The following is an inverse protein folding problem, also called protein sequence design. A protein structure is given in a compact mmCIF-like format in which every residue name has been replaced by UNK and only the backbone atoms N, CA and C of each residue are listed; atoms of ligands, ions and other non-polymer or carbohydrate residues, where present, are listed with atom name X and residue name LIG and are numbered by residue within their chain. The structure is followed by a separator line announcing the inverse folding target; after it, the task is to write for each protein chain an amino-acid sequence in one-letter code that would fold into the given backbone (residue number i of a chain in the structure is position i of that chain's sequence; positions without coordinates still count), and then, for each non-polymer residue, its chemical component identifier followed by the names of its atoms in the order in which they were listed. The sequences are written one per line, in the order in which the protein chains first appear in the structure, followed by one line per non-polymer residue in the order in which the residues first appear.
data_IF_646745880259
#
_entry.id   IF_646745880259
#
_cell.length_a   1.000
_cell.length_b   1.000
_cell.length_c   1.000
_cell.angle_alpha   90.00
_cell.angle_beta   90.00
_cell.angle_gamma   90.00
#
_symmetry.space_group_name_H-M   'P 1'
#
loop_
_entity.id
_entity.type
_entity.pdbx_description
1 polymer ?
#
# COMPACT_ATOMS: atom_id res chain seq x y z
N UNK A 1 18.70 1.97 -33.91
CA UNK A 1 17.09 2.28 -34.04
C UNK A 1 17.06 3.02 -32.79
N UNK A 2 16.60 3.99 -33.21
CA UNK A 2 16.29 5.10 -32.10
C UNK A 2 14.78 5.04 -31.85
N UNK A 3 14.37 4.16 -30.68
CA UNK A 3 12.97 4.51 -30.15
C UNK A 3 12.81 5.42 -29.51
N UNK A 4 11.87 6.47 -30.50
CA UNK A 4 11.48 7.86 -30.23
C UNK A 4 10.63 7.38 -29.00
N UNK A 5 10.46 7.70 -27.59
CA UNK A 5 9.44 7.70 -26.81
C UNK A 5 8.65 8.84 -27.08
N UNK A 6 7.41 8.37 -28.15
CA UNK A 6 6.23 9.25 -28.48
C UNK A 6 5.56 8.92 -27.01
N UNK A 7 5.66 10.07 -25.69
CA UNK A 7 4.69 9.50 -24.70
C UNK A 7 3.31 10.63 -25.26
N UNK A 8 2.46 9.94 -25.59
CA UNK A 8 0.99 11.00 -25.91
C UNK A 8 0.48 11.05 -24.63
N UNK A 9 -0.31 12.07 -25.16
CA UNK A 9 -1.33 12.59 -24.27
C UNK A 9 -2.35 11.30 -23.58
N UNK A 10 -2.63 10.66 -24.23
CA UNK A 10 -3.08 9.27 -23.88
C UNK A 10 -3.07 8.48 -22.71
N UNK A 11 -1.56 8.27 -22.62
CA UNK A 11 -0.58 7.44 -21.87
C UNK A 11 -0.70 8.62 -20.65
N UNK A 12 -0.25 9.76 -20.92
CA UNK A 12 -0.15 10.70 -19.72
C UNK A 12 -1.40 11.29 -18.90
N UNK A 13 -2.48 10.89 -19.66
CA UNK A 13 -4.09 10.72 -18.95
C UNK A 13 -3.97 9.47 -18.14
N UNK A 14 -3.81 8.26 -18.51
CA UNK A 14 -3.74 7.44 -17.72
C UNK A 14 -3.38 6.91 -16.52
N UNK A 15 -1.86 7.98 -16.58
CA UNK A 15 -0.94 7.65 -15.22
C UNK A 15 -1.88 8.46 -14.49
N UNK A 16 -2.17 10.28 -14.77
CA UNK A 16 -2.62 10.50 -14.14
C UNK A 16 -4.06 10.38 -12.98
N UNK A 17 -4.99 9.88 -13.96
CA UNK A 17 -6.22 9.14 -13.80
C UNK A 17 -5.94 7.92 -12.88
N UNK A 18 -4.95 6.66 -12.84
CA UNK A 18 -5.06 5.56 -12.73
C UNK A 18 -3.74 5.56 -11.77
N UNK A 19 -2.85 5.83 -12.64
CA UNK A 19 -1.40 5.46 -11.70
C UNK A 19 -0.92 6.49 -10.56
N UNK A 20 -1.79 7.47 -10.25
CA UNK A 20 -1.55 8.49 -9.38
C UNK A 20 -2.26 7.88 -8.00
N UNK A 21 -3.53 7.84 -8.47
CA UNK A 21 -4.55 7.36 -7.80
C UNK A 21 -3.89 6.12 -7.08
N UNK A 22 -3.38 4.95 -7.62
CA UNK A 22 -3.13 3.38 -7.04
C UNK A 22 -1.93 3.92 -6.10
N UNK A 23 -1.08 4.78 -6.47
CA UNK A 23 0.27 5.34 -5.53
C UNK A 23 0.19 5.53 -4.80
N UNK A 24 -1.51 6.54 -4.79
CA UNK A 24 -1.72 7.50 -3.22
C UNK A 24 -2.38 5.85 -2.54
N UNK A 25 -3.03 5.59 -3.12
CA UNK A 25 -4.07 4.13 -2.28
C UNK A 25 -2.43 3.24 -1.72
N UNK A 26 -1.44 2.76 -2.46
CA UNK A 26 -0.30 1.96 -1.75
C UNK A 26 0.31 2.85 -0.85
N UNK A 27 0.97 3.85 -1.38
CA UNK A 27 1.40 4.76 0.19
C UNK A 27 0.41 4.89 1.10
N UNK A 28 -0.54 5.39 1.12
CA UNK A 28 -1.79 5.43 2.37
C UNK A 28 -1.58 4.04 3.00
N UNK A 29 -1.80 2.87 1.88
CA UNK A 29 -2.88 1.70 2.97
C UNK A 29 -0.89 1.27 3.86
N UNK A 30 0.33 1.59 3.31
CA UNK A 30 1.35 0.89 4.28
C UNK A 30 1.27 1.71 5.29
N UNK A 31 1.11 3.34 5.29
CA UNK A 31 1.48 4.27 6.10
C UNK A 31 0.13 3.64 7.33
N UNK A 32 -0.87 3.77 7.05
CA UNK A 32 -2.29 2.79 7.72
C UNK A 32 -1.85 1.77 8.97
N UNK A 33 -1.28 0.47 7.50
CA UNK A 33 -0.86 -0.53 8.41
C UNK A 33 0.17 -0.73 9.12
N UNK A 34 1.12 0.49 9.37
CA UNK A 34 2.41 0.41 10.35
C UNK A 34 1.75 1.84 11.57
N UNK A 35 0.64 2.01 11.67
CA UNK A 35 0.20 2.94 12.68
C UNK A 35 -0.92 2.03 13.28
N UNK A 36 -1.90 0.89 12.29
CA UNK A 36 -2.31 -0.03 12.76
C UNK A 36 -2.15 -0.70 13.74
N UNK A 37 -0.55 -1.77 13.52
CA UNK A 37 0.08 -2.23 13.59
C UNK A 37 0.74 -1.99 15.26
N UNK A 38 0.79 -0.70 15.10
CA UNK A 38 1.46 0.29 16.76
C UNK A 38 0.40 -0.20 17.20
N UNK A 39 -0.83 0.57 17.40
CA UNK A 39 -2.27 0.44 18.05
C UNK A 39 -2.32 -0.60 18.46
N UNK A 40 -2.26 -1.60 18.25
CA UNK A 40 -2.34 -3.11 18.66
C UNK A 40 -1.13 -3.83 19.21
N UNK A 41 -0.24 -2.94 19.74
CA UNK A 41 0.89 -3.29 20.04
C UNK A 41 2.05 -4.71 19.51
N UNK A 42 1.80 -4.51 18.14
CA UNK A 42 2.64 -4.96 17.59
C UNK A 42 3.71 -4.25 16.52
N UNK A 43 4.80 -4.83 15.60
CA UNK A 43 5.78 -4.07 15.15
C UNK A 43 5.40 -3.82 13.88
N UNK A 44 5.30 -2.44 13.63
CA UNK A 44 4.58 -1.63 12.73
C UNK A 44 5.52 -1.80 11.88
N UNK A 45 7.12 -1.39 11.54
CA UNK A 45 7.34 -1.50 10.31
C UNK A 45 7.88 -3.46 9.72
N UNK A 46 7.51 -4.33 10.65
CA UNK A 46 7.05 -5.35 10.16
C UNK A 46 5.93 -5.90 9.06
N UNK A 47 5.07 -5.23 9.65
CA UNK A 47 3.51 -5.46 8.66
C UNK A 47 3.49 -4.05 7.91
N UNK A 48 4.38 -2.98 8.07
CA UNK A 48 4.46 -2.52 6.34
C UNK A 48 5.62 -2.87 5.67
N UNK A 49 6.61 -3.45 5.39
CA UNK A 49 7.19 -4.45 4.83
C UNK A 49 6.13 -5.32 4.38
N UNK A 50 6.02 -6.07 4.84
CA UNK A 50 4.86 -7.47 4.68
C UNK A 50 3.83 -6.81 4.00
N UNK A 51 3.21 -5.29 3.98
CA UNK A 51 2.07 -4.79 2.91
C UNK A 51 3.00 -4.34 1.76
N UNK A 52 4.13 -3.78 1.68
CA UNK A 52 4.90 -3.15 0.68
C UNK A 52 5.83 -4.01 0.03
N UNK A 53 6.15 -5.70 0.70
CA UNK A 53 7.17 -6.64 -0.18
C UNK A 53 6.08 -7.53 -0.75
N UNK A 54 4.49 -8.11 -0.21
CA UNK A 54 4.04 -9.19 -0.25
C UNK A 54 2.92 -8.76 -1.07
N UNK A 55 3.47 -8.17 -2.57
CA UNK A 55 2.44 -8.00 -3.55
C UNK A 55 0.95 -7.07 -3.35
N UNK A 56 1.11 -5.89 -3.19
CA UNK A 56 0.05 -5.17 -3.17
C UNK A 56 -0.88 -5.08 -3.93
N UNK A 57 -1.81 -5.65 -3.47
CA UNK A 57 -3.08 -5.46 -1.92
C UNK A 57 -3.24 -6.71 -1.02
N UNK A 58 -2.28 -8.05 -1.26
CA UNK A 58 -2.44 -8.87 -0.83
C UNK A 58 -1.32 -8.87 0.34
N UNK A 59 -0.61 -7.89 0.23
CA UNK A 59 -0.07 -8.33 2.07
C UNK A 59 -1.15 -7.21 2.81
N UNK A 60 -1.22 -6.41 2.11
CA UNK A 60 -2.45 -5.57 3.19
C UNK A 60 -4.06 -6.67 3.49
N UNK A 61 -4.20 -7.34 2.59
CA UNK A 61 -5.56 -8.57 3.17
C UNK A 61 -4.90 -9.23 4.28
N UNK A 62 -3.65 -9.69 3.64
CA UNK A 62 -3.03 -10.51 5.10
C UNK A 62 -3.00 -10.39 6.58
N UNK A 63 -2.81 -8.75 6.65
CA UNK A 63 -2.72 -8.11 7.95
C UNK A 63 -3.69 -7.79 8.07
N UNK A 64 -5.26 -7.64 7.48
CA UNK A 64 -6.84 -7.37 7.71
C UNK A 64 -7.02 -8.78 8.68
N UNK A 65 -6.39 -10.05 7.47
CA UNK A 65 -6.85 -11.23 8.38
C UNK A 65 -6.37 -11.58 9.40
N UNK A 66 -4.99 -11.40 9.92
CA UNK A 66 -4.17 -11.95 10.76
C UNK A 66 -4.06 -11.03 11.94
N UNK A 67 -4.77 -9.45 11.95
CA UNK A 67 -4.64 -8.78 12.13
C UNK A 67 -5.16 -9.07 14.37
N UNK A 68 -4.18 -8.57 15.32
CA UNK A 68 -4.63 -9.21 16.17
C UNK A 68 -6.13 -8.69 17.01
N UNK A 69 -7.28 -8.65 18.02
CA UNK A 69 -8.18 -8.19 17.81
C UNK A 69 -7.63 -6.88 19.29
N UNK A 70 -8.06 -5.56 18.73
CA UNK A 70 -7.94 -4.47 19.79
C UNK A 70 -8.04 -5.25 21.11
N UNK A 71 -6.96 -5.49 22.30
CA UNK A 71 -6.91 -5.36 23.83
C UNK A 71 -7.84 -4.62 24.39
N UNK A 72 -9.13 -4.22 24.35
CA UNK A 72 -10.24 -3.47 25.11
C UNK A 72 -9.45 -3.65 27.00
N UNK A 73 -8.98 -3.09 26.88
CA UNK A 73 -8.15 -3.40 28.41
C UNK A 73 -9.49 -2.94 29.20
N UNK A 74 -10.46 -3.79 29.45
CA UNK A 74 -11.41 -3.61 30.96
C UNK A 74 -10.53 -4.30 32.01
#
# INVERSE_FOLDING_TARGET
MEQGNNFGIGELIFILCIGLPILFLYVSSIIWAFFDARSRGKSGCLVALLVMFLSWPLGLIAWLIFRPNRRWRL
#
